data_IF_192719906620
#
_entry.id   IF_192719906620
#
_cell.length_a   1.000
_cell.length_b   1.000
_cell.length_c   1.000
_cell.angle_alpha   90.00
_cell.angle_beta   90.00
_cell.angle_gamma   90.00
#
_symmetry.space_group_name_H-M   'P 1'
#
loop_
_entity.id
_entity.type
_entity.pdbx_description
1 polymer ?
#
# COMPACT_ATOMS: atom_id res chain seq x y z
N UNK A 1 -18.29 7.67 -12.48
CA UNK A 1 -17.09 8.65 -12.61
C UNK A 1 -15.75 8.15 -13.22
N UNK A 2 -15.54 8.87 -14.51
CA UNK A 2 -13.81 8.09 -14.84
C UNK A 2 -12.84 9.03 -13.83
N UNK A 3 -11.82 8.01 -13.07
CA UNK A 3 -10.87 8.44 -12.04
C UNK A 3 -9.63 9.46 -12.67
N UNK A 4 -9.87 9.56 -14.11
CA UNK A 4 -8.54 10.60 -14.94
C UNK A 4 -9.42 11.59 -15.00
N UNK A 5 -10.05 12.08 -14.66
CA UNK A 5 -11.07 13.04 -15.18
C UNK A 5 -10.70 14.02 -13.26
N UNK A 6 -10.97 13.40 -12.22
CA UNK A 6 -10.52 13.70 -11.00
C UNK A 6 -9.09 13.73 -10.48
N UNK A 7 -8.16 13.43 -11.31
CA UNK A 7 -6.64 13.40 -10.56
C UNK A 7 -6.34 14.43 -10.65
N UNK A 8 -5.68 14.86 -9.39
CA UNK A 8 -4.83 16.11 -8.47
C UNK A 8 -3.91 16.38 -9.24
N UNK A 9 -2.57 15.37 -9.33
CA UNK A 9 -1.07 15.19 -9.48
C UNK A 9 -0.74 13.97 -10.56
N UNK A 10 -0.21 14.17 -11.45
CA UNK A 10 0.53 13.00 -12.27
C UNK A 10 1.97 13.60 -12.11
N UNK A 11 2.83 12.79 -11.79
CA UNK A 11 4.20 12.37 -12.13
C UNK A 11 4.80 11.80 -12.76
N UNK A 12 5.97 11.48 -12.81
CA UNK A 12 7.14 9.90 -13.61
C UNK A 12 7.85 10.64 -13.16
N UNK A 13 8.65 8.91 -12.76
CA UNK A 13 9.93 8.57 -12.44
C UNK A 13 11.11 8.19 -13.38
N UNK A 14 10.43 7.85 -15.05
CA UNK A 14 10.86 7.50 -16.28
C UNK A 14 11.16 6.12 -16.05
N UNK A 15 11.00 5.46 -15.35
CA UNK A 15 11.40 4.17 -14.79
C UNK A 15 9.95 3.37 -14.24
N UNK A 16 9.88 1.79 -14.00
CA UNK A 16 8.81 1.62 -13.04
C UNK A 16 8.76 1.62 -11.58
N UNK A 17 7.69 2.43 -11.20
CA UNK A 17 7.52 2.45 -10.04
C UNK A 17 7.25 1.12 -9.05
N UNK A 18 8.04 0.98 -7.82
CA UNK A 18 7.79 0.08 -7.22
C UNK A 18 6.95 -0.07 -5.77
N UNK A 19 7.12 1.15 -4.93
CA UNK A 19 6.68 1.35 -4.02
C UNK A 19 5.81 3.09 -3.94
N UNK A 20 4.94 3.37 -3.30
CA UNK A 20 4.59 4.72 -2.77
C UNK A 20 3.90 4.70 -1.28
N UNK A 21 4.02 6.28 -1.15
CA UNK A 21 3.93 6.30 0.18
C UNK A 21 3.18 7.28 0.44
N UNK A 22 2.26 7.85 1.33
CA UNK A 22 1.80 9.40 2.16
C UNK A 22 1.83 9.78 3.35
N UNK A 23 2.48 10.24 3.44
CA UNK A 23 2.28 10.96 4.96
C UNK A 23 1.32 11.55 5.14
N UNK A 24 1.00 11.81 6.78
CA UNK A 24 -0.13 12.20 7.71
C UNK A 24 -0.26 14.11 6.31
N UNK A 25 0.95 14.44 6.36
CA UNK A 25 0.62 15.88 5.80
C UNK A 25 0.62 15.96 4.45
N UNK A 26 -0.38 14.75 3.69
CA UNK A 26 -0.64 14.71 2.62
C UNK A 26 0.81 14.83 1.32
N UNK A 27 1.77 14.56 2.30
CA UNK A 27 3.59 14.78 1.24
C UNK A 27 3.62 13.54 0.22
N UNK A 28 3.78 12.63 -0.67
CA UNK A 28 4.24 12.01 -1.70
C UNK A 28 5.60 11.53 -1.73
N UNK A 29 5.61 10.10 -1.81
CA UNK A 29 7.11 8.93 -1.58
C UNK A 29 6.82 8.61 -2.34
N UNK A 30 7.58 8.31 -4.04
CA UNK A 30 7.66 7.28 -4.63
C UNK A 30 9.06 6.22 -4.97
N UNK A 31 9.11 4.90 -5.10
CA UNK A 31 10.69 4.49 -5.01
C UNK A 31 10.59 3.51 -6.42
N UNK A 32 11.68 3.80 -7.50
CA UNK A 32 11.03 3.26 -8.63
C UNK A 32 12.15 2.12 -8.15
N UNK A 33 11.84 0.92 -8.87
CA UNK A 33 12.80 -0.20 -9.47
C UNK A 33 14.49 -0.26 -9.65
N UNK A 34 15.13 0.90 -9.97
CA UNK A 34 16.37 1.39 -9.89
C UNK A 34 16.85 2.29 -8.38
N UNK A 35 16.19 2.17 -7.74
CA UNK A 35 16.26 2.46 -6.20
C UNK A 35 16.79 4.31 -5.95
N UNK A 36 16.01 5.11 -7.31
CA UNK A 36 15.74 6.40 -6.48
C UNK A 36 14.42 6.25 -5.82
N UNK A 37 13.98 7.36 -4.80
CA UNK A 37 13.73 7.92 -3.99
C UNK A 37 12.94 9.15 -4.39
N UNK A 38 11.83 9.81 -4.60
CA UNK A 38 11.43 10.92 -4.91
C UNK A 38 10.45 11.02 -3.79
N UNK A 39 10.34 12.34 -3.60
CA UNK A 39 9.64 13.59 -2.39
C UNK A 39 8.97 14.64 -3.38
N UNK A 40 7.43 14.83 -3.15
CA UNK A 40 7.11 15.90 -3.27
C UNK A 40 5.99 16.22 -2.60
N UNK A 41 6.15 17.95 -2.25
CA UNK A 41 5.04 18.36 -1.00
C UNK A 41 3.40 18.01 -1.26
N UNK A 42 2.83 18.40 0.15
CA UNK A 42 1.60 18.29 -0.14
C UNK A 42 1.21 19.14 -1.25
N UNK A 43 1.65 20.35 -1.58
CA UNK A 43 1.50 20.92 -2.94
C UNK A 43 1.77 20.43 -4.10
N UNK A 44 2.52 19.34 -4.16
CA UNK A 44 2.94 18.61 -5.48
C UNK A 44 4.15 19.20 -6.10
N UNK A 45 5.30 20.08 -5.23
CA UNK A 45 6.18 20.54 -5.93
C UNK A 45 6.95 19.65 -5.53
N UNK A 46 8.03 19.10 -6.23
CA UNK A 46 9.44 18.58 -6.16
C UNK A 46 9.95 18.96 -4.92
N UNK A 47 10.46 18.07 -4.18
CA UNK A 47 11.36 18.83 -2.99
C UNK A 47 12.66 18.16 -3.26
N UNK A 48 13.04 16.63 -3.32
CA UNK A 48 14.24 16.39 -3.52
C UNK A 48 14.08 14.48 -4.33
N UNK A 49 15.17 14.16 -4.66
CA UNK A 49 15.14 12.73 -4.87
C UNK A 49 16.75 12.20 -4.91
N UNK A 50 16.38 11.41 -4.42
CA UNK A 50 18.05 10.72 -4.00
C UNK A 50 18.34 9.22 -4.49
N UNK A 51 18.88 8.62 -4.51
CA UNK A 51 19.78 7.55 -5.54
C UNK A 51 20.07 6.57 -3.83
N UNK A 52 19.26 5.58 -4.21
CA UNK A 52 19.38 4.25 -2.35
C UNK A 52 20.56 3.12 -3.67
N UNK A 53 20.31 2.22 -3.49
CA UNK A 53 21.01 0.70 -3.56
C UNK A 53 20.43 0.06 -4.96
N UNK A 54 19.59 0.07 -4.71
CA UNK A 54 18.51 -0.92 -5.59
C UNK A 54 17.31 -0.49 -5.35
N UNK A 55 16.25 -1.76 -6.09
CA UNK A 55 14.61 -1.12 -5.85
C UNK A 55 14.06 -1.66 -4.72
N UNK A 56 13.56 -0.49 -4.50
CA UNK A 56 12.69 0.06 -3.12
C UNK A 56 11.64 -0.90 -2.61
N UNK A 57 12.05 -1.69 -1.97
CA UNK A 57 10.75 -3.02 -1.61
C UNK A 57 9.56 -2.71 -0.94
N UNK A 58 10.22 -1.46 0.52
CA UNK A 58 9.26 -0.56 1.41
C UNK A 58 9.78 0.48 1.90
N UNK A 59 9.01 1.96 2.26
CA UNK A 59 8.86 2.82 2.65
C UNK A 59 7.71 2.70 3.99
N UNK A 60 8.78 3.62 5.13
CA UNK A 60 8.67 3.98 6.44
C UNK A 60 8.92 5.25 6.53
N UNK A 61 7.69 6.43 7.46
CA UNK A 61 7.93 7.41 7.56
C UNK A 61 8.27 7.65 8.66
N UNK A 62 8.87 8.39 9.73
CA UNK A 62 8.31 9.49 11.06
C UNK A 62 8.37 10.63 10.59
N UNK A 63 8.06 11.37 11.73
CA UNK A 63 8.28 12.78 11.59
C UNK A 63 9.39 13.48 11.00
N UNK A 64 10.42 13.22 10.81
CA UNK A 64 12.21 13.52 10.89
C UNK A 64 12.71 12.54 9.64
N UNK A 65 11.88 11.72 9.36
CA UNK A 65 13.25 10.50 8.78
C UNK A 65 12.58 9.65 7.81
N UNK A 66 12.84 9.34 6.60
CA UNK A 66 12.18 8.13 5.68
C UNK A 66 12.94 7.09 5.81
N UNK A 67 12.34 5.83 5.79
CA UNK A 67 13.49 4.52 6.00
C UNK A 67 12.80 3.76 4.99
N UNK A 68 13.76 3.21 3.82
CA UNK A 68 13.83 2.21 2.87
C UNK A 68 14.57 0.66 2.81
N UNK A 69 13.58 -0.30 1.96
CA UNK A 69 14.60 -0.70 1.92
C UNK A 69 14.40 -1.66 0.54
N UNK A 70 16.03 -1.22 0.06
CA UNK A 70 16.80 -0.97 -1.05
C UNK A 70 17.45 -2.61 -1.56
N UNK A 71 17.29 -3.02 -2.01
CA UNK A 71 17.85 -4.72 -2.28
C UNK A 71 18.10 -5.17 -1.26
N UNK A 72 19.67 -5.50 -1.07
CA UNK A 72 20.56 -5.74 0.46
C UNK A 72 20.33 -4.84 1.67
N UNK A 73 20.31 -3.63 1.60
CA UNK A 73 19.89 -2.72 2.68
C UNK A 73 18.82 -2.01 2.82
N UNK A 74 19.20 -1.37 4.12
CA UNK A 74 17.85 -0.40 4.85
C UNK A 74 18.75 0.92 4.53
N UNK A 75 18.34 2.12 4.14
CA UNK A 75 18.39 3.65 3.82
C UNK A 75 17.32 4.66 4.62
N UNK A 76 18.25 5.31 5.43
CA UNK A 76 17.24 6.06 6.53
C UNK A 76 17.93 7.57 5.77
N UNK A 77 17.14 8.15 5.23
CA UNK A 77 17.14 9.84 4.83
C UNK A 77 16.37 10.72 5.57
N UNK A 78 16.86 12.01 5.87
CA UNK A 78 16.17 13.08 6.25
C UNK A 78 14.86 13.15 5.40
N UNK A 79 13.87 13.62 6.09
CA UNK A 79 11.94 13.31 5.39
C UNK A 79 12.65 15.17 4.58
N UNK A 80 12.97 16.08 5.13
CA UNK A 80 13.00 17.66 4.57
C UNK A 80 14.05 17.52 3.70
N UNK A 81 15.09 17.26 3.75
CA UNK A 81 16.34 17.16 2.42
C UNK A 81 16.86 16.29 1.70
N UNK A 82 15.91 14.87 2.00
CA UNK A 82 16.44 13.58 1.27
C UNK A 82 17.88 12.62 1.26
N UNK A 83 18.68 13.47 2.35
CA UNK A 83 20.26 13.62 2.74
C UNK A 83 20.41 12.05 3.58
N UNK A 84 21.23 10.89 3.09
CA UNK A 84 21.51 9.65 3.81
C UNK A 84 21.98 10.09 5.09
N UNK A 85 21.17 9.48 5.93
CA UNK A 85 21.92 9.76 7.42
C UNK A 85 22.11 8.77 8.20
N UNK A 86 22.00 7.10 7.47
CA UNK A 86 22.72 5.72 7.95
C UNK A 86 21.99 5.12 6.66
N UNK A 87 22.99 4.43 6.61
CA UNK A 87 22.61 2.80 5.97
C UNK A 87 23.29 1.89 6.41
N UNK A 88 22.53 0.60 6.48
CA UNK A 88 22.97 -0.56 6.76
C UNK A 88 22.67 -2.21 5.55
N UNK A 89 24.53 -2.93 5.71
CA UNK A 89 23.99 -4.06 4.93
C UNK A 89 22.91 -5.00 5.70
N UNK A 90 22.07 -5.79 5.32
CA UNK A 90 21.23 -6.99 5.96
C UNK A 90 21.71 -8.23 5.33
N UNK A 91 21.23 -9.60 5.76
CA UNK A 91 21.96 -10.65 5.36
C UNK A 91 20.61 -11.01 5.03
N UNK A 92 20.67 -10.75 3.36
CA UNK A 92 19.48 -11.10 2.27
C UNK A 92 18.94 -10.10 1.76
N UNK A 93 17.54 -10.42 0.88
CA UNK A 93 17.01 -8.89 0.53
C UNK A 93 16.66 -8.10 1.40
N UNK A 94 16.67 -6.89 1.50
CA UNK A 94 15.41 -6.05 2.77
C UNK A 94 13.86 -6.03 1.96
N UNK A 95 13.57 -6.79 2.87
CA UNK A 95 12.34 -7.04 2.45
C UNK A 95 10.62 -5.82 2.85
N UNK A 96 11.03 -5.23 4.24
CA UNK A 96 9.94 -4.60 4.85
C UNK A 96 10.78 -4.20 5.78
N UNK A 97 10.36 -2.90 5.96
CA UNK A 97 10.40 -2.00 7.23
C UNK A 97 9.61 -0.77 8.27
N UNK A 98 9.87 -0.90 9.32
CA UNK A 98 8.58 -0.17 9.95
C UNK A 98 9.18 0.66 11.02
N UNK A 99 8.89 1.42 11.48
CA UNK A 99 8.84 2.80 12.82
C UNK A 99 8.47 2.10 14.04
N UNK A 100 9.22 1.52 14.94
CA UNK A 100 8.80 1.29 16.01
C UNK A 100 9.38 1.78 17.49
N UNK A 101 8.53 2.59 18.17
CA UNK A 101 9.50 3.24 19.59
C UNK A 101 10.27 3.95 19.68
N UNK A 102 10.55 4.46 18.16
CA UNK A 102 11.65 5.42 17.71
C UNK A 102 13.04 4.79 17.00
N UNK A 103 12.63 3.66 16.96
CA UNK A 103 13.64 2.78 16.37
C UNK A 103 13.07 1.95 15.21
N UNK A 104 13.88 2.13 14.32
CA UNK A 104 13.96 1.36 12.69
C UNK A 104 13.79 -0.71 12.94
N UNK A 105 12.97 -0.81 12.86
CA UNK A 105 12.71 -2.67 12.74
C UNK A 105 12.97 -2.86 11.04
N UNK A 106 13.58 -4.04 10.91
CA UNK A 106 13.81 -4.49 9.35
C UNK A 106 13.18 -5.65 9.25
N UNK A 107 13.06 -6.74 8.47
CA UNK A 107 13.13 -7.71 7.93
C UNK A 107 13.95 -8.02 6.22
N UNK A 108 14.42 -9.14 6.59
CA UNK A 108 15.40 -9.70 5.21
C UNK A 108 15.10 -11.09 4.96
N UNK A 109 15.18 -11.37 4.01
CA UNK A 109 15.46 -12.75 3.45
C UNK A 109 16.14 -13.51 2.52
N UNK A 110 16.90 -14.99 2.59
CA UNK A 110 17.23 -15.32 1.56
C UNK A 110 16.73 -16.14 0.55
N UNK A 111 16.46 -16.34 -0.80
CA UNK A 111 15.92 -17.23 -1.54
C UNK A 111 16.47 -17.77 -2.03
N UNK A 112 16.36 -19.09 -2.15
CA UNK A 112 17.07 -20.01 -2.39
C UNK A 112 16.89 -20.77 -3.82
N UNK A 113 17.58 -20.44 -5.24
CA UNK A 113 16.61 -20.61 -6.50
C UNK A 113 16.63 -22.00 -6.67
N UNK A 114 17.70 -23.22 -6.04
CA UNK A 114 17.56 -24.23 -6.55
C UNK A 114 16.83 -25.01 -5.52
N UNK A 115 16.39 -24.63 -4.75
CA UNK A 115 15.13 -25.15 -3.92
C UNK A 115 13.80 -24.48 -3.82
N UNK A 116 13.97 -23.10 -4.51
CA UNK A 116 12.75 -22.59 -4.85
C UNK A 116 11.55 -22.22 -3.95
N UNK A 117 12.52 -21.68 -2.53
CA UNK A 117 11.83 -21.53 -1.41
C UNK A 117 12.85 -20.19 -0.46
N UNK A 118 11.99 -19.86 0.42
CA UNK A 118 13.11 -18.96 1.32
C UNK A 118 13.94 -20.13 2.88
N UNK A 119 15.17 -19.84 2.67
CA UNK A 119 16.01 -20.83 3.34
C UNK A 119 16.18 -19.89 4.86
N UNK A 120 16.59 -18.67 4.51
CA UNK A 120 17.37 -18.22 6.22
C UNK A 120 16.42 -16.68 5.29
N UNK A 121 16.33 -15.77 7.20
CA UNK A 121 15.65 -14.69 7.42
C UNK A 121 15.97 -14.22 8.47
N UNK A 122 15.49 -12.82 8.83
CA UNK A 122 16.13 -11.77 10.09
C UNK A 122 15.17 -11.01 10.24
N UNK A 123 15.39 -10.43 11.63
CA UNK A 123 14.62 -9.54 11.85
C UNK A 123 15.43 -8.41 12.49
N UNK A 124 15.24 -7.41 12.54
CA UNK A 124 16.75 -6.68 12.88
C UNK A 124 15.78 -4.96 13.64
N UNK A 125 16.85 -5.33 14.39
CA UNK A 125 16.55 -3.43 15.16
C UNK A 125 17.58 -2.17 15.07
N UNK A 126 17.30 -1.05 14.75
CA UNK A 126 18.44 -0.25 14.60
C UNK A 126 17.75 0.92 15.85
N UNK A 127 18.69 0.96 16.29
CA UNK A 127 18.31 2.90 16.78
C UNK A 127 18.04 3.72 15.85
N UNK A 128 17.06 4.96 16.02
CA UNK A 128 17.36 6.02 15.22
C UNK A 128 18.08 6.86 14.69
N UNK A 129 19.62 6.58 15.55
CA UNK A 129 20.56 6.90 14.76
C UNK A 129 21.60 5.48 13.69
N UNK A 130 20.75 4.56 13.43
CA UNK A 130 21.46 3.69 13.04
C UNK A 130 22.24 2.22 13.47
N UNK A 131 22.55 2.36 15.26
CA UNK A 131 23.11 1.48 15.34
C UNK A 131 22.21 0.26 15.61
N UNK A 132 22.81 -1.33 15.61
CA UNK A 132 22.52 -2.32 15.32
C UNK A 132 22.14 -2.70 16.56
N UNK A 133 20.70 -2.61 17.29
CA UNK A 133 20.88 -3.17 18.64
C UNK A 133 19.93 -4.74 19.23
N UNK A 134 19.91 -5.28 17.69
CA UNK A 134 19.75 -7.03 18.06
C UNK A 134 19.77 -7.34 15.99
N UNK A 135 19.80 -8.54 16.19
CA UNK A 135 19.11 -9.07 14.87
C UNK A 135 18.63 -10.57 15.59
N UNK A 136 17.89 -11.19 15.07
CA UNK A 136 16.86 -12.53 15.60
C UNK A 136 16.99 -12.97 13.68
N UNK A 137 17.89 -14.23 13.82
CA UNK A 137 17.73 -15.30 12.84
C UNK A 137 16.75 -16.14 12.77
N UNK A 138 15.87 -16.49 11.69
CA UNK A 138 15.31 -17.58 11.74
C UNK A 138 15.02 -18.40 10.09
N UNK A 139 14.55 -18.84 10.43
CA UNK A 139 13.84 -20.46 9.12
C UNK A 139 12.96 -19.46 8.23
N UNK A 140 11.85 -18.86 9.19
CA UNK A 140 10.99 -18.55 8.40
C UNK A 140 11.18 -17.09 7.93
N UNK A 141 10.33 -16.77 6.96
CA UNK A 141 10.48 -15.41 6.02
C UNK A 141 8.89 -14.94 7.21
N UNK A 142 9.24 -13.53 7.66
CA UNK A 142 8.25 -12.91 8.18
C UNK A 142 7.69 -12.12 6.72
N UNK A 143 6.53 -11.97 6.04
CA UNK A 143 5.84 -11.56 5.16
C UNK A 143 5.25 -10.35 5.41
N UNK A 144 4.82 -9.91 6.66
CA UNK A 144 4.66 -8.56 7.15
C UNK A 144 5.06 -7.85 8.28
N UNK A 145 5.10 -7.21 8.37
CA UNK A 145 5.00 -6.35 9.88
C UNK A 145 3.56 -5.56 9.73
N UNK A 146 2.91 -5.72 11.36
CA UNK A 146 1.93 -5.00 11.70
C UNK A 146 1.93 -4.46 12.73
N UNK A 147 1.38 -2.99 12.85
CA UNK A 147 1.28 -2.44 14.49
C UNK A 147 -0.33 -2.65 14.64
N UNK A 148 -0.25 -3.53 16.04
CA UNK A 148 -2.00 -3.75 16.74
C UNK A 148 -2.13 -3.75 18.24
N UNK A 149 -2.72 -3.53 18.77
CA UNK A 149 -2.79 -3.32 20.28
C UNK A 149 -1.80 -3.01 20.90
N UNK A 150 -0.77 -2.22 20.52
CA UNK A 150 0.27 -1.68 20.72
C UNK A 150 1.34 -2.53 20.92
N UNK A 151 1.77 -3.60 19.63
CA UNK A 151 2.36 -4.47 19.84
C UNK A 151 2.94 -4.28 18.27
N UNK A 152 4.21 -4.59 17.71
CA UNK A 152 4.53 -4.94 16.60
C UNK A 152 4.36 -6.56 16.49
N UNK A 153 3.63 -6.97 15.45
CA UNK A 153 3.64 -8.29 14.92
C UNK A 153 4.07 -8.66 13.60
N UNK A 154 4.52 -10.03 13.89
CA UNK A 154 5.04 -10.59 12.37
C UNK A 154 4.94 -11.72 11.79
N UNK A 155 4.08 -11.46 10.63
CA UNK A 155 3.08 -12.41 10.36
C UNK A 155 4.20 -13.57 9.45
N UNK A 156 4.31 -14.43 10.05
CA UNK A 156 5.07 -15.57 9.73
C UNK A 156 4.76 -16.59 8.59
N UNK A 157 5.42 -17.14 7.39
CA UNK A 157 5.27 -18.34 6.55
C UNK A 157 5.85 -19.44 7.21
N UNK A 158 6.20 -19.97 6.37
CA UNK A 158 6.89 -21.88 6.75
C UNK A 158 8.16 -22.07 7.84
N UNK A 159 8.64 -22.32 8.31
CA UNK A 159 7.63 -23.55 8.46
C UNK A 159 6.80 -23.51 9.87
N UNK A 160 7.14 -22.87 10.98
CA UNK A 160 6.11 -22.22 12.12
C UNK A 160 5.05 -22.09 11.68
N UNK A 161 4.70 -20.74 10.82
CA UNK A 161 3.71 -20.19 10.37
C UNK A 161 2.41 -19.24 11.98
N UNK A 162 1.99 -18.17 11.51
CA UNK A 162 1.43 -17.71 12.86
C UNK A 162 1.62 -16.03 12.65
N UNK A 163 2.14 -15.59 13.83
CA UNK A 163 3.07 -14.42 14.08
C UNK A 163 3.66 -14.55 15.28
N UNK A 164 4.90 -13.60 15.42
CA UNK A 164 5.56 -13.18 16.42
C UNK A 164 5.07 -11.46 17.18
N UNK A 165 4.74 -11.56 18.33
CA UNK A 165 5.30 -10.25 18.57
C UNK A 165 6.87 -10.02 18.86
N UNK A 166 7.26 -9.24 18.30
CA UNK A 166 8.62 -8.32 17.42
C UNK A 166 8.86 -7.21 18.72
N UNK A 167 7.94 -6.80 19.75
CA UNK A 167 7.92 -5.48 20.16
C UNK A 167 9.03 -5.04 21.18
N UNK A 168 9.96 -6.05 21.55
CA UNK A 168 11.07 -5.96 22.36
C UNK A 168 12.02 -6.92 21.78
N UNK A 169 12.94 -7.08 22.32
CA UNK A 169 14.14 -7.95 22.14
C UNK A 169 13.88 -9.34 22.39
N UNK A 170 14.59 -10.04 20.95
CA UNK A 170 14.58 -11.84 21.71
C UNK A 170 14.98 -12.50 23.09
N UNK A 171 13.94 -13.19 23.75
CA UNK A 171 13.19 -14.03 22.22
C UNK A 171 11.21 -13.57 22.29
N UNK A 172 10.62 -14.17 20.87
CA UNK A 172 9.88 -13.28 20.47
C UNK A 172 8.60 -14.32 21.35
N UNK A 173 7.48 -13.65 21.28
CA UNK A 173 6.22 -14.75 22.23
C UNK A 173 6.00 -15.15 20.34
N UNK A 174 5.54 -16.75 20.44
CA UNK A 174 5.07 -17.69 19.15
C UNK A 174 3.12 -17.25 19.60
N UNK A 175 2.70 -16.37 18.58
CA UNK A 175 1.45 -16.83 18.58
C UNK A 175 1.17 -17.94 17.12
N UNK A 176 0.40 -19.20 17.54
CA UNK A 176 0.31 -20.58 16.74
C UNK A 176 -0.51 -19.55 15.70
N UNK A 177 -0.26 -20.23 14.88
CA UNK A 177 -1.69 -19.96 13.48
C UNK A 177 -2.60 -21.09 13.88
N UNK A 178 -3.69 -20.30 13.68
CA UNK A 178 -5.40 -21.01 13.17
C UNK A 178 -5.08 -22.19 12.84
N UNK A 179 -4.13 -22.30 11.71
CA UNK A 179 -3.83 -23.21 10.65
C UNK A 179 -2.77 -24.09 10.35
N UNK A 180 -2.65 -24.94 9.35
CA UNK A 180 -0.77 -24.74 9.42
C UNK A 180 -0.44 -23.97 8.09
N UNK A 181 -0.72 -23.26 7.61
CA UNK A 181 -0.93 -22.24 6.42
C UNK A 181 -0.39 -21.12 6.75
N UNK A 182 1.13 -20.75 5.77
CA UNK A 182 1.56 -19.98 5.62
C UNK A 182 0.82 -18.56 6.05
N UNK A 183 1.66 -17.52 6.62
CA UNK A 183 1.21 -16.17 5.97
C UNK A 183 1.36 -15.32 4.79
N UNK A 184 0.82 -15.25 4.53
CA UNK A 184 0.87 -14.03 2.92
C UNK A 184 0.68 -12.85 3.08
N UNK A 185 -0.15 -12.07 3.83
CA UNK A 185 -0.24 -10.27 4.25
C UNK A 185 -0.85 -10.04 4.97
N UNK A 186 -0.68 -8.77 6.16
CA UNK A 186 -1.74 -8.23 7.07
C UNK A 186 -1.72 -7.37 6.63
N UNK A 187 -2.63 -7.17 7.57
CA UNK A 187 -3.14 -5.17 7.65
C UNK A 187 -3.24 -4.63 9.46
N UNK A 188 -3.44 -3.85 9.34
CA UNK A 188 -3.68 -3.19 11.03
C UNK A 188 -4.36 -2.10 10.84
N UNK A 189 -5.43 -1.57 11.73
CA UNK A 189 -6.53 -0.90 11.87
C UNK A 189 -7.87 -0.26 12.57
N UNK A 190 -8.15 0.67 13.18
CA UNK A 190 -9.45 0.38 14.35
C UNK A 190 -9.57 0.04 15.20
N UNK A 191 -10.00 -1.55 14.92
CA UNK A 191 -9.89 -2.42 16.09
C UNK A 191 -9.68 -3.86 16.40
N UNK A 192 -8.34 -4.48 15.10
CA UNK A 192 -7.38 -5.81 14.95
C UNK A 192 -6.55 -5.29 14.13
N UNK A 193 -5.49 -6.47 14.36
CA UNK A 193 -4.64 -6.55 13.38
C UNK A 193 -5.71 -7.97 12.88
N UNK A 194 -4.77 -8.04 11.41
CA UNK A 194 -5.04 -9.01 10.27
C UNK A 194 -4.29 -9.71 9.57
N UNK A 195 -4.22 -10.81 9.36
CA UNK A 195 -3.13 -11.57 8.73
C UNK A 195 -4.15 -12.38 7.82
N UNK A 196 -3.61 -12.68 6.09
CA UNK A 196 -4.12 -13.19 5.44
C UNK A 196 -3.37 -14.19 5.48
N UNK A 197 -3.82 -15.99 4.89
CA UNK A 197 -2.94 -17.69 4.46
C UNK A 197 -3.19 -17.90 3.62
N UNK A 198 -2.21 -18.73 3.22
CA UNK A 198 -2.55 -19.66 1.63
C UNK A 198 -3.63 -20.11 1.80
N UNK A 199 -4.58 -21.09 2.42
CA UNK A 199 -5.35 -21.21 2.44
C UNK A 199 -6.69 -20.84 2.63
N UNK A 200 -6.66 -19.35 2.52
CA UNK A 200 -7.95 -18.69 2.16
C UNK A 200 -8.22 -17.78 3.80
N UNK A 201 -7.84 -18.68 4.76
CA UNK A 201 -7.91 -18.25 6.16
C UNK A 201 -7.48 -16.73 6.37
N UNK A 202 -8.54 -15.74 7.10
CA UNK A 202 -8.55 -14.77 7.45
C UNK A 202 -8.77 -14.81 9.16
N UNK A 203 -7.13 -14.61 9.90
CA UNK A 203 -6.60 -14.61 10.96
C UNK A 203 -7.09 -13.11 11.94
N UNK A 204 -7.74 -12.71 12.77
CA UNK A 204 -7.06 -11.57 13.67
C UNK A 204 -5.55 -12.02 14.66
N UNK A 205 -5.05 -11.04 14.92
CA UNK A 205 -3.79 -11.15 15.53
C UNK A 205 -3.77 -12.05 17.01
N UNK A 206 -5.10 -12.14 17.39
CA UNK A 206 -5.17 -12.71 18.55
C UNK A 206 -5.74 -14.47 18.25
N UNK A 207 -5.44 -14.79 16.94
CA UNK A 207 -5.40 -16.22 16.55
C UNK A 207 -7.09 -16.61 16.47
N UNK A 208 -7.98 -15.91 16.09
CA UNK A 208 -9.24 -16.34 15.83
C UNK A 208 -9.74 -16.21 14.21
N UNK A 209 -10.02 -17.08 14.03
CA UNK A 209 -10.46 -17.52 12.43
C UNK A 209 -11.28 -16.55 12.41
N UNK A 210 -11.57 -15.20 11.51
CA UNK A 210 -12.74 -14.65 10.73
C UNK A 210 -13.76 -15.29 9.78
N UNK A 211 -13.08 -15.34 8.43
CA UNK A 211 -13.55 -16.03 7.47
C UNK A 211 -12.56 -16.79 6.77
N UNK A 212 -12.72 -17.93 5.79
CA UNK A 212 -12.15 -18.46 4.82
C UNK A 212 -12.56 -18.23 3.52
N UNK A 213 -11.68 -17.27 2.54
CA UNK A 213 -11.94 -17.05 1.46
C UNK A 213 -11.66 -18.55 0.09
N UNK A 214 -12.03 -18.25 -1.09
CA UNK A 214 -11.67 -19.25 -2.13
C UNK A 214 -10.29 -18.42 -2.54
N UNK A 215 -9.25 -19.35 -2.45
CA UNK A 215 -7.94 -19.38 -3.18
C UNK A 215 -7.06 -18.59 -1.45
N UNK A 216 -5.94 -18.41 -2.08
CA UNK A 216 -4.43 -18.05 -1.34
C UNK A 216 -5.06 -16.18 -1.03
N UNK A 217 -5.18 -15.78 0.04
CA UNK A 217 -5.23 -14.87 0.31
C UNK A 217 -4.01 -13.87 0.36
N UNK A 218 -4.27 -13.15 -1.20
CA UNK A 218 -2.79 -12.00 -1.10
C UNK A 218 -2.88 -10.41 -0.90
N UNK A 219 -4.30 -9.81 -0.46
CA UNK A 219 -4.07 -8.77 0.49
C UNK A 219 -5.49 -8.14 1.27
N UNK A 220 -5.15 -7.74 1.83
CA UNK A 220 -6.48 -7.44 3.20
C UNK A 220 -6.19 -5.77 3.17
N UNK A 221 -7.20 -5.23 3.98
CA UNK A 221 -7.46 -3.72 3.67
C UNK A 221 -8.39 -3.55 5.19
N UNK A 222 -8.32 -3.25 5.89
CA UNK A 222 -9.28 -2.88 6.84
C UNK A 222 -10.22 -1.69 6.89
N UNK A 223 -11.07 -1.90 7.12
CA UNK A 223 -12.82 -0.70 6.28
C UNK A 223 -13.20 -0.48 7.28
N UNK A 224 -13.95 0.64 7.41
CA UNK A 224 -14.75 1.40 8.74
C UNK A 224 -15.76 0.09 9.19
N UNK A 225 -16.20 -0.73 8.21
CA UNK A 225 -17.34 -1.82 8.34
C UNK A 225 -16.80 -3.14 8.88
N UNK A 226 -15.69 -3.46 8.57
CA UNK A 226 -14.40 -5.39 9.15
C UNK A 226 -13.51 -4.41 7.62
N UNK A 227 -13.58 -5.37 6.67
CA UNK A 227 -12.32 -6.36 6.09
C UNK A 227 -12.67 -6.53 4.51
N UNK A 228 -11.49 -5.99 3.50
CA UNK A 228 -11.47 -6.56 2.22
C UNK A 228 -10.30 -7.20 2.40
N UNK A 229 -10.62 -8.88 1.81
CA UNK A 229 -9.77 -10.13 1.46
C UNK A 229 -9.73 -9.96 -0.37
N UNK A 230 -8.44 -10.14 -0.53
CA UNK A 230 -8.73 -10.69 -1.75
C UNK A 230 -7.47 -11.76 -2.18
N UNK A 231 -8.23 -12.51 -3.25
CA UNK A 231 -7.42 -14.27 -2.89
C UNK A 231 -6.55 -14.02 -4.62
N UNK A 232 -5.71 -14.93 -4.73
CA UNK A 232 -5.01 -14.94 -6.21
C UNK A 232 -5.39 -15.41 -7.12
N UNK A 233 -6.47 -15.77 -7.09
CA UNK A 233 -7.51 -16.22 -8.23
C UNK A 233 -8.62 -14.69 -8.49
N UNK A 234 -8.40 -14.02 -7.83
CA UNK A 234 -8.94 -12.50 -8.48
C UNK A 234 -10.10 -12.55 -7.49
N UNK A 235 -10.54 -13.19 -6.68
CA UNK A 235 -11.85 -13.17 -5.97
C UNK A 235 -11.88 -11.79 -4.98
N UNK A 236 -12.29 -10.95 -4.24
CA UNK A 236 -12.44 -9.73 -3.54
C UNK A 236 -13.89 -10.23 -3.01
N UNK A 237 -13.51 -10.13 -1.53
CA UNK A 237 -14.91 -10.34 -0.74
C UNK A 237 -14.80 -9.52 0.44
N UNK A 238 -15.61 -8.77 0.36
CA UNK A 238 -16.41 -7.66 2.03
C UNK A 238 -16.97 -8.46 2.69
N UNK A 239 -16.27 -8.30 3.77
CA UNK A 239 -16.39 -8.92 5.63
C UNK A 239 -17.26 -8.15 6.49
N UNK A 240 -17.72 -8.19 7.07
CA UNK A 240 -18.13 -7.69 8.37
C UNK A 240 -16.62 -7.83 9.30
N UNK A 241 -16.92 -7.07 10.37
CA UNK A 241 -15.76 -7.50 11.69
C UNK A 241 -15.75 -8.51 11.76
N UNK A 242 -16.67 -9.42 12.00
CA UNK A 242 -16.97 -10.42 12.96
C UNK A 242 -16.75 -11.71 11.25
N UNK A 243 -16.64 -11.25 10.08
CA UNK A 243 -16.26 -12.15 9.16
C UNK A 243 -17.34 -12.72 8.55
N UNK A 244 -18.88 -12.14 8.54
CA UNK A 244 -19.71 -12.51 8.15
C UNK A 244 -19.63 -11.50 5.91
N UNK A 245 -20.38 -12.84 4.93
CA UNK A 245 -19.82 -11.76 3.81
C UNK A 245 -20.83 -10.76 3.22
N UNK A 246 -20.27 -9.24 3.44
CA UNK A 246 -21.34 -8.53 2.79
C UNK A 246 -21.55 -8.67 1.27
N UNK A 247 -20.62 -8.88 0.63
CA UNK A 247 -20.40 -8.63 -1.08
C UNK A 247 -18.93 -9.71 -1.60
N UNK A 248 -19.45 -9.57 -3.13
CA UNK A 248 -17.95 -10.38 -3.71
C UNK A 248 -18.20 -9.92 -4.83
N UNK A 249 -16.77 -9.68 -5.16
CA UNK A 249 -16.37 -9.57 -7.15
C UNK A 249 -15.24 -10.56 -7.46
N UNK A 250 -15.35 -11.01 -8.02
CA UNK A 250 -14.48 -12.04 -9.02
C UNK A 250 -14.46 -11.09 -10.03
N UNK A 251 -12.85 -10.88 -10.66
CA UNK A 251 -12.35 -10.70 -12.22
C UNK A 251 -11.26 -11.00 -11.97
N UNK A 252 -10.02 -10.43 -13.07
CA UNK A 252 -8.40 -10.36 -12.91
C UNK A 252 -7.98 -10.20 -11.68
N UNK A 253 -6.60 -10.75 -11.42
CA UNK A 253 -5.92 -11.39 -10.28
C UNK A 253 -5.89 -9.69 -9.42
N UNK A 254 -5.66 -9.32 -8.24
CA UNK A 254 -5.58 -7.66 -7.79
C UNK A 254 -4.37 -7.63 -7.53
N UNK A 255 -4.00 -6.24 -8.24
CA UNK A 255 -2.31 -6.44 -7.87
C UNK A 255 -1.86 -4.67 -7.09
N UNK A 256 -2.87 -4.69 -6.92
CA UNK A 256 -2.76 -3.50 -5.28
C UNK A 256 -4.36 -3.23 -4.74
N UNK A 257 -4.65 -3.30 -3.94
CA UNK A 257 -5.84 -2.53 -2.90
C UNK A 257 -5.47 -1.46 -2.05
N UNK A 258 -6.32 -0.51 -1.57
CA UNK A 258 -5.95 0.18 -0.21
C UNK A 258 -7.23 0.87 0.39
N UNK A 259 -7.35 1.17 1.36
CA UNK A 259 -8.59 2.08 1.88
C UNK A 259 -8.12 3.55 1.80
N UNK A 260 -8.87 4.41 0.94
CA UNK A 260 -8.92 6.27 0.64
C UNK A 260 -9.62 6.73 0.62
N UNK A 261 -10.04 7.73 1.45
CA UNK A 261 -11.09 8.87 1.77
C UNK A 261 -12.17 8.53 2.45
N UNK A 262 -13.17 9.34 2.55
CA UNK A 262 -14.73 8.75 3.59
C UNK A 262 -15.71 9.36 2.50
N UNK A 263 -16.41 8.73 1.98
CA UNK A 263 -17.83 9.42 0.89
C UNK A 263 -19.19 8.86 1.79
N UNK A 264 -19.97 10.37 2.25
CA UNK A 264 -21.19 9.90 2.67
C UNK A 264 -20.79 9.03 3.36
N UNK A 265 -20.40 9.20 4.74
CA UNK A 265 -19.92 8.07 5.97
C UNK A 265 -19.32 7.12 5.57
N UNK A 266 -19.03 6.56 4.28
CA UNK A 266 -18.49 5.00 4.14
C UNK A 266 -16.74 5.24 3.46
N UNK A 267 -16.48 4.69 3.91
CA UNK A 267 -15.01 4.84 3.36
C UNK A 267 -14.99 3.97 2.32
N UNK A 268 -14.17 4.43 1.25
CA UNK A 268 -13.97 3.91 -0.05
C UNK A 268 -12.68 3.08 -0.18
N UNK A 269 -12.89 1.98 -0.87
CA UNK A 269 -11.93 0.67 -1.47
C UNK A 269 -11.84 1.27 -2.76
N UNK A 270 -10.29 1.24 -2.83
CA UNK A 270 -10.04 1.11 -4.39
C UNK A 270 -9.27 0.23 -4.30
N UNK A 271 -9.56 -0.37 -5.49
CA UNK A 271 -8.71 -1.78 -5.90
C UNK A 271 -8.12 -2.34 -7.13
N UNK A 272 -7.37 -2.29 -7.45
CA UNK A 272 -6.60 -2.52 -9.13
C UNK A 272 -6.49 -3.85 -9.45
N UNK A 273 -6.88 -4.35 -10.63
CA UNK A 273 -6.80 -5.36 -11.43
C UNK A 273 -6.42 -5.24 -12.62
N UNK A 274 -4.89 -6.20 -12.57
CA UNK A 274 -4.43 -6.57 -13.80
C UNK A 274 -4.83 -7.62 -14.90
N UNK A 275 -4.94 -7.27 -15.81
CA UNK A 275 -5.82 -8.47 -16.67
C UNK A 275 -4.19 -8.38 -18.12
N UNK A 276 -2.94 -8.51 -17.42
CA UNK A 276 -1.68 -8.88 -18.40
C UNK A 276 -1.63 -7.65 -18.71
N UNK A 277 -1.95 -6.91 -19.35
CA UNK A 277 -1.44 -5.48 -20.27
C UNK A 277 -1.37 -4.45 -19.34
N UNK A 278 -2.99 -4.33 -18.65
CA UNK A 278 -3.28 -2.99 -17.90
C UNK A 278 -3.93 -3.52 -16.41
N UNK A 279 -4.13 -2.06 -15.56
CA UNK A 279 -4.75 -2.08 -14.24
C UNK A 279 -6.00 -1.31 -15.02
N UNK A 280 -7.10 -2.31 -14.51
CA UNK A 280 -8.34 -1.48 -14.46
C UNK A 280 -8.51 -1.10 -12.89
N UNK A 281 -8.71 0.22 -12.50
CA UNK A 281 -8.70 0.72 -11.25
C UNK A 281 -10.07 0.99 -10.81
N UNK A 282 -10.83 0.68 -9.33
CA UNK A 282 -12.65 0.60 -9.20
C UNK A 282 -12.44 1.33 -8.26
N UNK A 283 -13.31 2.11 -7.45
CA UNK A 283 -13.66 3.21 -6.67
C UNK A 283 -15.36 2.54 -6.10
N UNK A 284 -14.80 1.71 -4.76
CA UNK A 284 -16.30 1.40 -4.27
C UNK A 284 -16.46 1.95 -3.28
N UNK A 285 -17.72 2.94 -2.70
CA UNK A 285 -17.62 2.61 -1.23
C UNK A 285 -18.96 1.58 -0.86
N UNK A 286 -18.49 1.55 0.63
CA UNK A 286 -18.73 0.21 1.20
C UNK A 286 -20.03 -0.39 1.89
N UNK A 287 -20.83 1.59 2.10
CA UNK A 287 -22.08 1.34 2.36
C UNK A 287 -23.13 1.43 1.08
N UNK A 288 -22.64 1.47 0.02
CA UNK A 288 -23.30 1.64 -1.33
C UNK A 288 -23.00 0.92 -2.29
N UNK A 289 -24.18 -0.51 -2.52
CA UNK A 289 -23.95 -0.94 -3.96
C UNK A 289 -23.47 -0.39 -5.35
N UNK A 290 -22.40 -1.27 -5.25
CA UNK A 290 -21.85 -0.72 -6.85
C UNK A 290 -20.16 0.20 -6.96
N UNK A 291 -19.97 0.45 -8.35
CA UNK A 291 -19.07 1.25 -8.40
C UNK A 291 -19.01 2.88 -8.32
N UNK A 292 -18.31 2.91 -7.50
CA UNK A 292 -18.19 5.15 -7.83
C UNK A 292 -17.57 5.69 -9.52
N UNK A 293 -16.63 5.03 -9.38
CA UNK A 293 -15.22 5.72 -10.54
C UNK A 293 -14.82 4.20 -10.48
N UNK A 294 -13.86 4.38 -11.97
CA UNK A 294 -13.84 3.72 -12.40
C UNK A 294 -12.42 4.12 -13.35
N UNK A 295 -11.23 3.97 -13.63
CA UNK A 295 -10.07 3.88 -14.80
C UNK A 295 -8.80 2.77 -15.35
N UNK A 296 -8.55 3.42 -16.70
CA UNK A 296 -7.57 2.00 -16.89
C UNK A 296 -6.56 2.63 -17.07
N UNK A 297 -5.38 2.34 -16.28
CA UNK A 297 -3.73 2.91 -15.87
C UNK A 297 -3.10 1.49 -16.36
N UNK A 298 -1.49 1.88 -16.49
CA UNK A 298 -0.48 0.98 -16.76
C UNK A 298 -0.80 -0.02 -15.67
N UNK A 299 0.02 -0.98 -15.88
CA UNK A 299 -0.24 -2.20 -14.34
C UNK A 299 0.24 -1.37 -13.04
N UNK A 300 -0.63 -1.29 -12.31
CA UNK A 300 -0.47 -0.60 -10.48
C UNK A 300 0.30 -1.77 -9.90
N UNK A 301 1.47 -0.76 -9.34
CA UNK A 301 2.30 -2.11 -8.57
C UNK A 301 2.24 -1.74 -6.85
N UNK A 302 1.89 -0.71 -6.69
CA UNK A 302 1.69 0.04 -5.38
C UNK A 302 0.37 0.88 -5.23
N UNK A 303 -0.28 0.85 -4.17
CA UNK A 303 -0.84 1.85 -3.75
C UNK A 303 -0.64 2.24 -2.35
N UNK A 304 -1.58 3.60 -2.23
CA UNK A 304 -1.50 4.08 -0.48
C UNK A 304 -2.71 5.09 -0.23
N UNK A 305 -3.04 5.10 0.66
CA UNK A 305 -4.24 5.54 0.72
C UNK A 305 -4.26 6.70 2.09
N UNK A 306 -4.75 8.22 2.28
CA UNK A 306 -5.30 8.22 3.75
C UNK A 306 -6.43 8.84 3.54
N UNK A 307 -7.01 9.19 4.61
CA UNK A 307 -8.58 9.85 4.58
C UNK A 307 -8.60 11.28 4.15
N UNK A 308 -7.27 11.63 3.16
CA UNK A 308 -7.17 12.91 2.37
C UNK A 308 -6.67 12.32 1.04
N UNK A 309 -6.04 11.74 0.59
CA UNK A 309 -5.37 11.56 -0.54
C UNK A 309 -5.07 9.70 -0.82
N UNK A 310 -5.46 9.39 -2.27
CA UNK A 310 -5.04 8.39 -2.49
C UNK A 310 -4.10 8.42 -4.05
N UNK A 311 -2.49 8.06 -3.73
CA UNK A 311 -1.74 7.54 -4.82
C UNK A 311 -1.67 6.28 -5.13
N UNK A 312 -1.67 6.03 -6.52
CA UNK A 312 -0.98 4.93 -7.22
C UNK A 312 0.79 4.98 -7.58
N UNK A 313 1.51 4.36 -7.79
CA UNK A 313 2.52 3.80 -8.75
C UNK A 313 2.43 2.79 -10.14
N UNK A 314 2.72 3.13 -11.02
CA UNK A 314 2.64 2.58 -12.38
C UNK A 314 3.73 1.63 -12.89
N UNK A 315 3.64 0.87 -13.63
CA UNK A 315 5.00 0.06 -14.47
C UNK A 315 5.19 1.21 -15.37
N UNK A 316 4.83 2.47 -16.02
CA UNK A 316 5.15 3.19 -16.94
C UNK A 316 5.69 4.21 -16.24
N UNK A 317 6.07 4.32 -14.91
CA UNK A 317 6.76 5.24 -13.86
C UNK A 317 5.77 6.03 -13.58
N UNK A 318 4.36 6.08 -14.09
CA UNK A 318 3.29 7.15 -13.43
C UNK A 318 3.14 7.40 -12.22
N UNK A 319 3.20 8.09 -11.49
CA UNK A 319 2.67 8.49 -9.92
C UNK A 319 1.73 9.17 -10.30
N UNK A 320 0.42 8.67 -10.09
CA UNK A 320 -1.23 9.27 -9.89
C UNK A 320 -1.58 9.66 -8.74
N UNK A 321 -2.30 10.70 -8.41
CA UNK A 321 -2.57 11.24 -6.94
C UNK A 321 -3.95 12.15 -6.94
N UNK A 322 -4.63 11.35 -6.21
CA UNK A 322 -6.24 12.25 -6.18
C UNK A 322 -6.31 12.85 -4.69
N UNK A 323 -7.01 14.24 -5.03
CA UNK A 323 -7.17 14.57 -3.56
C UNK A 323 -8.69 14.77 -3.18
N UNK A 324 -9.19 14.49 -2.14
CA UNK A 324 -10.75 14.48 -1.31
C UNK A 324 -10.96 15.45 -1.90
N UNK A 325 -10.94 16.44 -1.66
CA UNK A 325 -12.28 17.77 -2.06
C UNK A 325 -12.19 17.56 -3.80
N UNK A 326 -10.96 17.50 -4.32
CA UNK A 326 -11.31 17.12 -5.79
C UNK A 326 -11.80 15.94 -6.27
N UNK A 327 -11.50 15.07 -6.13
CA UNK A 327 -12.27 14.09 -5.95
C UNK A 327 -13.97 13.74 -5.40
N UNK A 328 -14.29 14.27 -4.76
CA UNK A 328 -15.86 14.32 -4.31
C UNK A 328 -16.64 15.67 -5.12
N UNK A 329 -16.07 16.63 -5.06
CA UNK A 329 -16.57 17.31 -6.54
C UNK A 329 -16.73 17.02 -7.86
N UNK A 330 -15.84 16.23 -8.08
CA UNK A 330 -16.19 15.27 -9.26
C UNK A 330 -17.10 14.10 -9.33
N UNK A 331 -17.09 13.37 -8.33
CA UNK A 331 -18.31 12.36 -8.21
C UNK A 331 -19.80 13.21 -8.10
N UNK A 332 -19.51 14.18 -7.44
CA UNK A 332 -20.74 15.09 -7.68
C UNK A 332 -21.31 16.06 -8.57
N UNK A 333 -20.53 16.31 -9.06
CA UNK A 333 -20.47 17.10 -10.44
C UNK A 333 -21.79 16.32 -11.91
N UNK A 334 -21.44 14.35 -11.77
CA UNK A 334 -22.35 13.70 -12.96
C UNK A 334 -23.62 13.91 -12.54
N UNK A 335 -24.36 15.27 -12.66
CA UNK A 335 -25.55 15.68 -12.20
C UNK A 335 -26.09 15.39 -14.39
N UNK A 336 -27.59 15.59 -14.88
CA UNK A 336 -27.43 15.50 -16.11
C UNK A 336 -26.39 17.02 -16.66
N UNK A 337 -25.93 16.65 -18.06
CA UNK A 337 -25.16 17.54 -18.75
C UNK A 337 -26.08 18.68 -18.89
N UNK A 338 -25.96 19.88 -18.13
CA UNK A 338 -26.18 20.70 -18.64
C UNK A 338 -26.14 21.51 -19.94
N UNK A 339 -26.72 21.63 -20.80
CA UNK A 339 -26.53 22.12 -21.96
C UNK A 339 -25.51 23.49 -22.13
N UNK A 340 -24.53 23.42 -21.59
CA UNK A 340 -23.35 24.62 -21.27
C UNK A 340 -22.30 24.48 -22.43
N UNK A 341 -22.70 23.81 -23.27
CA UNK A 341 -21.60 23.70 -24.31
C UNK A 341 -21.47 23.51 -26.03
N UNK A 342 -22.75 25.05 -26.06
CA UNK A 342 -23.37 25.14 -27.39
C UNK A 342 -23.08 27.15 -27.00
N UNK A 343 -23.99 27.35 -25.63
CA UNK A 343 -23.79 29.16 -25.72
C UNK A 343 -22.49 29.52 -25.57
N UNK A 344 -21.86 29.08 -24.43
CA UNK A 344 -20.49 28.90 -24.18
C UNK A 344 -19.60 29.10 -25.20
N UNK A 345 -19.37 28.20 -26.05
CA UNK A 345 -18.69 27.54 -27.38
C UNK A 345 -18.96 29.32 -28.47
N UNK A 346 -20.36 29.50 -28.55
CA UNK A 346 -20.70 30.38 -29.25
C UNK A 346 -20.22 31.54 -29.41
N UNK A 347 -20.23 32.09 -27.48
CA UNK A 347 -19.70 33.23 -27.01
C UNK A 347 -18.42 33.47 -26.85
N UNK A 348 -17.72 32.70 -26.82
CA UNK A 348 -16.21 32.15 -27.47
C UNK A 348 -15.60 32.32 -28.56
N UNK A 349 -16.33 31.92 -29.89
CA UNK A 349 -16.35 32.08 -31.38
C UNK A 349 -16.56 33.50 -31.55
N UNK A 350 -17.48 34.13 -31.07
CA UNK A 350 -17.62 35.60 -31.59
C UNK A 350 -17.05 36.63 -30.86
N UNK A 351 -16.52 36.38 -29.58
CA UNK A 351 -15.87 37.06 -29.07
C UNK A 351 -13.76 36.96 -29.67
N UNK A 352 -13.48 35.65 -30.09
CA UNK A 352 -12.67 35.87 -31.63
C UNK A 352 -12.52 36.07 -32.55
N UNK A 353 -13.62 36.40 -33.06
CA UNK A 353 -14.25 36.98 -34.55
C UNK A 353 -14.04 38.78 -34.24
N UNK A 354 -14.57 39.53 -33.21
CA UNK A 354 -14.48 40.67 -32.46
C UNK A 354 -13.05 41.56 -32.66
N UNK A 355 -12.43 40.13 -32.49
CA UNK A 355 -10.78 40.34 -32.52
C UNK A 355 -9.52 40.53 -33.69
N UNK A 356 -10.80 40.40 -34.52
CA UNK A 356 -10.19 39.88 -36.19
C UNK A 356 -10.20 41.17 -36.97
N UNK A 357 -11.49 41.80 -36.28
CA UNK A 357 -12.04 43.21 -36.91
C UNK A 357 -10.90 44.55 -36.24
#
# INVERSE_FOLDING_TARGET
MDLKTATWMVRNLDQPVSMVQLSSENEVFAGGWDGQLTHWDSEGNHCWTTPTNDRISAIALNETSVAVASGLHVVVLSRSSGEIQWSAALEGSADEVQWWQGNLVAVSSVYDIEHNDFIESAIWRFSSSGELQWVERMDERPWTLIVADEQLLAGLGRPRCGHLDVSSEPPFEHTKPPTSSPTTCGTSGRTQGLFGQTDGTVANHLGAVLSTEEGAVEHLTCMVKGYVATTDDGLAVGRTENGERCWSSKGAPVSAQTEAMVHDGASLLWLARDDGMASTVNVWATNKGGKLASGSFAKVHAMHGTSERMVLGCEDGSVVVWDREMFHRRLNSSGPSQEADERTSALQAKLRALRRS
#
